data_IF_800769465360
#
_entry.id   IF_800769465360
#
_cell.length_a   1.000
_cell.length_b   1.000
_cell.length_c   1.000
_cell.angle_alpha   90.00
_cell.angle_beta   90.00
_cell.angle_gamma   90.00
#
_symmetry.space_group_name_H-M   'P 1'
#
loop_
_entity.id
_entity.type
_entity.pdbx_description
1 polymer ?
#
# COMPACT_ATOMS: atom_id res chain seq x y z
N UNK A 1 24.30 -1.46 7.55
CA UNK A 1 22.83 -1.07 8.00
C UNK A 1 22.43 -1.27 6.37
N UNK A 2 21.85 -2.17 5.97
CA UNK A 2 21.31 -2.12 4.36
C UNK A 2 20.02 -1.85 4.50
N UNK A 3 19.80 -1.57 2.95
CA UNK A 3 17.64 -1.23 2.82
C UNK A 3 18.04 -2.48 2.13
N UNK A 4 16.70 -3.29 1.97
CA UNK A 4 16.33 -4.40 1.15
C UNK A 4 15.03 -3.59 0.66
N UNK A 5 15.48 -4.17 -0.91
CA UNK A 5 14.45 -3.37 -2.11
C UNK A 5 13.98 -4.66 -3.02
N UNK A 6 12.25 -4.44 -2.65
CA UNK A 6 11.48 -5.63 -3.08
C UNK A 6 10.72 -4.70 -4.73
N UNK A 7 11.39 -5.02 -5.72
CA UNK A 7 10.69 -4.30 -7.25
C UNK A 7 9.38 -5.11 -7.76
N UNK A 8 8.93 -4.84 -8.97
CA UNK A 8 7.67 -5.54 -9.53
C UNK A 8 7.77 -6.50 -9.68
N UNK A 9 9.14 -6.82 -10.14
CA UNK A 9 10.08 -8.06 -10.50
C UNK A 9 9.80 -8.76 -9.25
N UNK A 10 9.93 -8.82 -8.51
CA UNK A 10 10.93 -9.78 -7.39
C UNK A 10 9.36 -9.99 -6.57
N UNK A 11 8.01 -9.42 -6.95
CA UNK A 11 6.74 -9.19 -6.41
C UNK A 11 6.00 -10.61 -7.33
N UNK A 12 6.28 -10.20 -8.88
CA UNK A 12 5.40 -11.09 -9.80
C UNK A 12 6.01 -12.08 -9.67
N UNK A 13 7.68 -12.52 -9.31
CA UNK A 13 7.68 -14.08 -8.94
C UNK A 13 7.30 -14.54 -7.68
N UNK A 14 7.30 -13.88 -6.48
CA UNK A 14 6.57 -14.31 -5.60
C UNK A 14 5.24 -14.71 -5.71
N UNK A 15 4.16 -13.97 -6.39
CA UNK A 15 2.64 -14.46 -6.63
C UNK A 15 2.56 -15.19 -7.42
N UNK A 16 3.53 -15.85 -8.92
CA UNK A 16 4.23 -16.69 -9.58
C UNK A 16 4.24 -18.26 -8.79
N UNK A 17 4.69 -17.79 -7.71
CA UNK A 17 5.43 -19.04 -7.20
C UNK A 17 4.40 -19.77 -6.29
N UNK A 18 3.75 -18.47 -5.20
CA UNK A 18 2.32 -18.83 -4.43
C UNK A 18 1.45 -19.30 -4.85
N UNK A 19 1.08 -18.97 -6.03
CA UNK A 19 -0.83 -18.92 -6.57
C UNK A 19 -1.48 -17.84 -6.24
N UNK A 20 -1.82 -17.08 -6.88
CA UNK A 20 -2.74 -16.36 -6.35
C UNK A 20 -4.21 -16.67 -5.33
N UNK A 21 -4.38 -17.37 -5.10
CA UNK A 21 -5.76 -18.07 -3.99
C UNK A 21 -4.49 -17.76 -2.96
N UNK A 22 -4.04 -18.57 -2.85
CA UNK A 22 -2.90 -19.01 -1.46
C UNK A 22 -2.28 -17.65 -1.23
N UNK A 23 -1.50 -16.64 -1.81
CA UNK A 23 -1.31 -15.12 -1.82
C UNK A 23 -2.31 -14.47 -1.21
N UNK A 24 -3.64 -14.53 -1.52
CA UNK A 24 -4.81 -13.87 -1.07
C UNK A 24 -5.29 -14.26 0.50
N UNK A 25 -5.36 -15.34 0.62
CA UNK A 25 -5.60 -16.10 1.87
C UNK A 25 -4.60 -15.88 2.89
N UNK A 26 -3.43 -15.85 2.72
CA UNK A 26 -2.32 -15.20 3.55
C UNK A 26 -2.72 -13.72 4.06
N UNK A 27 -2.57 -12.75 3.15
CA UNK A 27 -3.58 -11.28 3.35
C UNK A 27 -4.44 -11.27 4.11
N UNK A 28 -5.79 -12.55 3.43
CA UNK A 28 -6.59 -12.29 4.57
C UNK A 28 -6.77 -12.59 6.07
N UNK A 29 -5.62 -13.72 6.27
CA UNK A 29 -5.24 -14.14 7.61
C UNK A 29 -4.73 -12.89 8.45
N UNK A 30 -3.47 -12.49 7.57
CA UNK A 30 -3.09 -11.33 8.08
C UNK A 30 -3.75 -10.37 8.45
N UNK A 31 -4.74 -9.75 7.84
CA UNK A 31 -5.71 -8.49 8.20
C UNK A 31 -6.55 -8.98 9.39
N UNK A 32 -6.80 -9.96 9.36
CA UNK A 32 -7.89 -11.00 10.15
C UNK A 32 -7.15 -10.72 11.83
N UNK A 33 -5.50 -11.37 11.91
CA UNK A 33 -4.89 -11.20 13.10
C UNK A 33 -4.88 -9.64 13.61
N UNK A 34 -4.59 -8.72 12.65
CA UNK A 34 -4.20 -7.05 13.05
C UNK A 34 -5.85 -6.69 13.72
N UNK A 35 -7.12 -7.03 13.06
CA UNK A 35 -7.83 -7.13 13.50
C UNK A 35 -9.02 -7.23 14.81
N UNK A 36 -8.28 -8.20 14.95
CA UNK A 36 -8.22 -9.37 16.76
C UNK A 36 -7.17 -8.39 17.67
N UNK A 37 -6.45 -7.43 17.17
CA UNK A 37 -5.64 -6.97 18.29
C UNK A 37 -6.61 -5.88 19.12
N UNK A 38 -5.84 -5.33 20.13
CA UNK A 38 -6.62 -4.21 21.05
C UNK A 38 -6.39 -2.91 19.95
N UNK A 39 -7.80 -2.34 19.68
CA UNK A 39 -7.23 -1.20 18.86
C UNK A 39 -6.18 -0.32 19.50
N UNK A 40 -5.44 0.07 20.93
CA UNK A 40 -4.75 0.89 21.86
C UNK A 40 -3.37 0.38 21.37
N UNK A 41 -3.15 -0.96 20.66
CA UNK A 41 -1.90 -1.29 20.11
C UNK A 41 -1.70 -0.82 18.89
N UNK A 42 -2.69 -0.61 18.08
CA UNK A 42 -2.72 0.46 16.24
C UNK A 42 -2.22 1.93 16.35
N UNK A 43 -1.84 2.22 16.19
CA UNK A 43 -1.24 3.95 15.32
C UNK A 43 -1.81 4.30 14.36
N UNK A 44 -3.04 4.40 13.60
CA UNK A 44 -3.10 4.74 12.43
C UNK A 44 -3.55 6.45 11.99
N UNK A 45 -2.50 7.59 12.77
CA UNK A 45 -3.06 8.60 12.10
C UNK A 45 -3.74 8.88 10.85
N UNK A 46 -3.90 10.15 10.55
CA UNK A 46 -4.95 10.65 9.53
C UNK A 46 -3.85 10.76 7.94
N UNK A 47 -4.47 10.07 7.27
CA UNK A 47 -3.26 10.08 5.89
C UNK A 47 -3.22 12.01 5.62
N UNK A 48 -2.21 12.26 4.70
CA UNK A 48 -1.97 13.25 4.30
C UNK A 48 -1.24 13.50 2.91
N UNK A 49 -1.18 14.55 2.40
CA UNK A 49 -1.19 14.71 0.74
C UNK A 49 -0.78 15.67 0.47
N UNK A 50 -0.57 16.07 -0.87
CA UNK A 50 -0.41 17.13 -2.02
C UNK A 50 -1.67 16.42 -3.12
N UNK A 51 -2.95 17.20 -3.34
CA UNK A 51 -4.20 17.52 -4.02
C UNK A 51 -4.20 18.37 -4.65
N UNK A 52 -4.05 17.87 -6.23
CA UNK A 52 -4.01 19.25 -7.26
C UNK A 52 -5.65 18.67 -8.54
N UNK A 53 -5.49 19.58 -9.31
CA UNK A 53 -6.90 19.92 -10.16
C UNK A 53 -6.38 19.95 -11.72
N UNK A 54 -4.99 20.72 -12.00
CA UNK A 54 -4.75 21.34 -13.13
C UNK A 54 -3.49 20.12 -13.85
N UNK A 55 -2.97 19.40 -15.09
CA UNK A 55 -4.04 19.80 -16.12
C UNK A 55 -5.28 18.55 -15.71
N UNK A 56 -4.68 17.31 -14.95
CA UNK A 56 -5.92 16.65 -14.44
C UNK A 56 -5.67 16.54 -13.00
N UNK A 57 -7.31 16.00 -12.19
CA UNK A 57 -7.08 16.02 -11.24
C UNK A 57 -6.34 14.96 -10.79
N UNK A 58 -5.53 14.79 -9.32
CA UNK A 58 -5.04 14.33 -8.90
C UNK A 58 -4.15 14.25 -7.01
N UNK A 59 -4.35 12.81 -6.92
CA UNK A 59 -2.87 13.13 -5.68
C UNK A 59 -2.25 12.10 -5.53
N UNK A 60 -0.93 12.51 -4.29
CA UNK A 60 0.17 11.62 -3.91
C UNK A 60 0.09 11.84 -2.57
N UNK A 61 -0.27 10.35 -1.86
CA UNK A 61 -0.90 10.69 -0.29
C UNK A 61 -0.01 9.70 0.32
N UNK A 62 0.11 10.07 1.56
CA UNK A 62 0.93 8.87 2.51
C UNK A 62 -0.08 8.71 3.84
N UNK A 63 0.65 7.34 4.48
CA UNK A 63 -0.39 6.44 4.99
C UNK A 63 0.74 5.82 5.73
N UNK A 64 0.97 7.01 6.86
CA UNK A 64 1.85 5.90 8.25
C UNK A 64 0.88 4.96 9.36
N UNK A 65 1.96 4.36 9.59
CA UNK A 65 1.02 3.22 10.64
C UNK A 65 1.86 2.57 11.12
N UNK A 66 2.05 2.21 12.67
CA UNK A 66 2.41 1.06 13.38
C UNK A 66 1.81 0.70 14.65
N UNK A 67 2.12 -0.90 14.90
CA UNK A 67 1.35 -1.61 15.92
C UNK A 67 2.09 -1.38 17.00
N UNK A 68 1.75 -1.62 17.93
CA UNK A 68 2.70 -1.32 19.52
C UNK A 68 4.17 -0.86 19.31
N UNK A 69 4.41 -0.90 19.81
CA UNK A 69 6.57 -0.80 19.78
C UNK A 69 7.37 -1.37 18.29
N UNK A 70 6.78 -2.00 17.36
CA UNK A 70 6.97 -2.67 16.20
C UNK A 70 7.12 -1.46 15.14
N UNK A 71 7.98 -1.67 13.97
CA UNK A 71 8.25 -1.19 12.98
C UNK A 71 7.10 0.11 12.25
N UNK A 72 7.69 1.28 12.32
CA UNK A 72 6.65 1.75 11.16
C UNK A 72 6.43 1.99 9.66
N UNK A 73 5.40 1.40 9.55
CA UNK A 73 4.85 1.15 8.29
C UNK A 73 4.35 2.82 7.16
N UNK A 74 5.08 3.07 6.18
CA UNK A 74 4.64 3.91 5.55
C UNK A 74 4.30 3.64 4.11
N UNK A 75 2.85 3.72 3.35
CA UNK A 75 2.74 3.82 2.28
C UNK A 75 2.55 5.25 1.44
N UNK A 76 3.24 4.92 0.31
CA UNK A 76 3.09 6.39 -0.80
C UNK A 76 2.29 5.62 -1.67
N UNK A 77 1.14 6.89 -2.06
CA UNK A 77 0.54 6.20 -2.88
C UNK A 77 -0.54 7.13 -3.66
N UNK A 78 -0.08 7.09 -4.74
CA UNK A 78 -0.41 8.26 -6.16
C UNK A 78 -1.98 7.95 -6.40
N UNK A 79 -3.07 8.85 -6.52
CA UNK A 79 -4.59 8.51 -7.44
C UNK A 79 -4.85 9.58 -8.69
N UNK A 80 -4.73 8.89 -10.04
CA UNK A 80 -4.77 9.85 -11.13
C UNK A 80 -6.04 9.36 -11.84
N UNK A 81 -7.09 9.64 -11.99
CA UNK A 81 -8.25 8.22 -12.76
C UNK A 81 -8.34 8.90 -14.03
N UNK A 82 -7.31 9.84 -14.53
CA UNK A 82 -7.01 10.13 -16.16
C UNK A 82 -5.67 9.37 -16.55
N UNK A 83 -5.27 8.46 -15.97
CA UNK A 83 -3.96 8.15 -16.11
C UNK A 83 -4.18 7.01 -17.14
N UNK A 84 -5.22 5.98 -17.12
CA UNK A 84 -5.43 4.66 -17.78
C UNK A 84 -5.70 4.79 -19.58
N UNK A 85 -6.43 6.64 -19.20
CA UNK A 85 -7.00 6.78 -20.59
C UNK A 85 -5.91 7.75 -21.42
N UNK A 86 -4.97 8.52 -20.57
CA UNK A 86 -4.09 9.38 -21.18
C UNK A 86 -2.85 9.20 -21.60
N UNK A 87 -2.39 8.46 -20.25
CA UNK A 87 -1.17 8.00 -19.99
C UNK A 87 -0.60 6.32 -19.82
N UNK A 88 -1.35 5.69 -20.28
CA UNK A 88 -1.01 4.22 -20.44
C UNK A 88 -0.84 3.61 -18.85
N UNK A 89 -1.29 4.32 -17.82
CA UNK A 89 -1.02 3.75 -16.45
C UNK A 89 -2.03 4.07 -15.83
N UNK A 90 -1.86 2.92 -14.52
CA UNK A 90 -2.78 2.49 -13.70
C UNK A 90 -3.27 3.98 -12.72
N UNK A 91 -4.68 4.24 -12.35
CA UNK A 91 -4.67 4.97 -11.92
C UNK A 91 -4.29 4.97 -10.74
N UNK A 92 -3.65 3.74 -9.84
CA UNK A 92 -3.30 3.71 -8.37
C UNK A 92 -1.62 3.52 -8.91
N UNK A 93 -0.95 4.21 -8.22
CA UNK A 93 0.28 4.83 -9.01
C UNK A 93 1.19 4.19 -7.33
#
# INVERSE_FOLDING_TARGET
>A
MTTHVLTVSDLRQVVLKVGLDAFMDEIIEGINDILSLDPTQIHVPPRDGFHYHKPYPGLVEWMPSRVGDGPVVIKLVGYHPENPKHFDLPTIL
#
